data_IF_160456832427
#
_entry.id   IF_160456832427
#
_cell.length_a   1.000
_cell.length_b   1.000
_cell.length_c   1.000
_cell.angle_alpha   90.00
_cell.angle_beta   90.00
_cell.angle_gamma   90.00
#
_symmetry.space_group_name_H-M   'P 1'
#
loop_
_entity.id
_entity.type
_entity.pdbx_description
1 polymer ?
#
# COMPACT_ATOMS: atom_id res chain seq x y z
N UNK A 1 -15.26 -5.68 -7.02
CA UNK A 1 -14.73 -5.98 -8.15
C UNK A 1 -14.01 -7.44 -7.68
N UNK A 2 -14.17 -7.88 -8.49
CA UNK A 2 -13.87 -9.91 -7.94
C UNK A 2 -12.50 -9.84 -8.98
N UNK A 3 -11.65 -10.77 -8.71
CA UNK A 3 -10.19 -10.81 -9.66
C UNK A 3 -10.22 -11.20 -10.95
N UNK A 4 -11.37 -12.12 -11.71
CA UNK A 4 -11.38 -11.75 -12.84
C UNK A 4 -11.55 -10.49 -13.45
N UNK A 5 -12.45 -9.98 -12.70
CA UNK A 5 -12.81 -7.92 -12.99
C UNK A 5 -11.45 -7.29 -12.97
N UNK A 6 -10.51 -7.56 -12.11
CA UNK A 6 -9.22 -6.64 -12.16
C UNK A 6 -8.32 -7.32 -12.53
N UNK A 7 -8.24 -8.84 -13.01
CA UNK A 7 -7.13 -8.85 -14.20
C UNK A 7 -7.97 -8.04 -15.65
N UNK A 8 -8.62 -8.42 -15.88
CA UNK A 8 -9.67 -7.69 -17.39
C UNK A 8 -9.46 -6.50 -17.57
N UNK A 9 -9.73 -5.70 -16.16
CA UNK A 9 -9.61 -4.16 -16.39
C UNK A 9 -7.93 -3.92 -16.78
N UNK A 10 -6.57 -4.66 -15.79
CA UNK A 10 -5.32 -4.74 -15.82
C UNK A 10 -4.80 -4.81 -17.35
N UNK A 11 -5.39 -6.14 -17.97
CA UNK A 11 -4.85 -6.56 -19.02
C UNK A 11 -5.44 -5.39 -19.89
N UNK A 12 -6.86 -4.72 -19.92
CA UNK A 12 -6.73 -3.73 -21.05
C UNK A 12 -6.06 -2.75 -20.39
N UNK A 13 -6.00 -2.09 -19.27
CA UNK A 13 -5.13 -0.82 -19.50
C UNK A 13 -3.57 -1.38 -19.83
N UNK A 14 -2.79 -2.42 -19.39
CA UNK A 14 -1.83 -2.79 -20.37
C UNK A 14 -1.59 -1.95 -21.83
N UNK A 15 -2.48 -2.81 -22.14
CA UNK A 15 -2.28 -2.70 -23.55
C UNK A 15 -2.98 -1.26 -24.00
N UNK A 16 -3.72 -0.49 -23.04
CA UNK A 16 -3.66 0.81 -23.13
C UNK A 16 -2.36 2.07 -23.42
N UNK A 17 -1.93 1.72 -22.40
CA UNK A 17 -0.58 1.97 -21.67
C UNK A 17 0.63 1.98 -22.97
N UNK A 18 0.61 0.74 -23.74
CA UNK A 18 1.62 0.11 -24.65
C UNK A 18 0.89 0.72 -25.24
N UNK A 19 0.03 1.15 -26.54
CA UNK A 19 -0.52 1.88 -27.23
C UNK A 19 -0.53 4.01 -26.99
N UNK A 20 -0.32 4.09 -25.62
CA UNK A 20 0.15 5.26 -25.54
C UNK A 20 1.80 5.37 -25.48
N UNK A 21 2.54 4.15 -25.74
CA UNK A 21 4.24 4.58 -25.81
C UNK A 21 4.72 4.07 -24.71
N UNK A 22 4.17 3.40 -23.86
CA UNK A 22 4.74 2.90 -22.34
C UNK A 22 5.62 1.27 -22.75
N UNK A 23 6.46 1.51 -22.65
CA UNK A 23 7.70 -0.10 -22.97
C UNK A 23 8.13 -1.00 -21.42
N UNK A 24 8.40 -1.83 -21.53
CA UNK A 24 9.07 -2.19 -20.82
C UNK A 24 10.68 -1.91 -19.93
N UNK A 25 10.02 -2.29 -18.63
CA UNK A 25 11.71 -1.24 -18.15
C UNK A 25 11.41 0.48 -18.31
N UNK A 26 10.10 1.28 -18.44
CA UNK A 26 9.86 2.61 -18.30
C UNK A 26 9.19 2.39 -16.93
N UNK A 27 9.54 3.55 -16.51
CA UNK A 27 9.22 4.20 -15.50
C UNK A 27 8.19 5.26 -15.34
N UNK A 28 7.32 4.38 -14.54
CA UNK A 28 5.71 5.32 -14.57
C UNK A 28 5.31 6.05 -13.34
N UNK A 29 5.38 6.86 -13.22
CA UNK A 29 4.76 7.91 -11.83
C UNK A 29 3.28 7.57 -11.86
N UNK A 30 2.90 7.40 -10.48
CA UNK A 30 1.44 7.09 -10.19
C UNK A 30 1.21 7.61 -8.91
N UNK A 31 0.36 8.83 -9.80
CA UNK A 31 0.17 9.50 -8.12
C UNK A 31 -1.45 9.21 -7.96
N UNK A 32 -1.65 8.66 -6.34
CA UNK A 32 -2.92 8.09 -6.11
C UNK A 32 -3.21 7.95 -4.93
N UNK A 33 -4.48 7.89 -4.48
CA UNK A 33 -4.72 7.93 -3.15
C UNK A 33 -5.49 6.14 -3.50
N UNK A 34 -5.61 5.37 -2.61
CA UNK A 34 -6.08 3.90 -2.05
C UNK A 34 -8.26 3.85 -3.02
N UNK A 35 -7.47 2.96 -4.07
CA UNK A 35 -8.42 3.07 -4.88
C UNK A 35 -8.46 1.61 -5.71
N UNK A 36 -9.64 1.28 -6.33
CA UNK A 36 -10.23 -0.26 -7.25
C UNK A 36 -8.67 0.10 -7.85
N UNK A 37 -8.70 1.14 -8.82
CA UNK A 37 -7.92 2.18 -10.07
C UNK A 37 -6.13 1.99 -10.05
N UNK A 38 -5.98 2.56 -8.52
CA UNK A 38 -4.38 2.33 -7.75
C UNK A 38 -4.17 0.79 -7.90
N UNK A 39 -5.01 -0.40 -7.57
CA UNK A 39 -4.12 -1.85 -7.77
C UNK A 39 -4.42 -2.01 -9.35
N UNK A 40 -4.92 -1.51 -10.02
CA UNK A 40 -5.20 -2.13 -11.47
C UNK A 40 -4.20 -1.26 -12.23
N UNK A 41 -3.72 -0.11 -12.20
CA UNK A 41 -2.43 0.25 -12.57
C UNK A 41 -1.11 -0.48 -11.91
N UNK A 42 -1.06 -0.66 -10.62
CA UNK A 42 0.08 -1.57 -10.23
C UNK A 42 -0.24 -3.16 -11.45
N UNK A 43 -1.15 -3.75 -11.36
CA UNK A 43 -1.04 -4.73 -12.02
C UNK A 43 -0.94 -4.64 -13.63
N UNK A 44 -1.35 -3.94 -14.20
CA UNK A 44 -1.09 -3.28 -15.85
C UNK A 44 0.43 -3.00 -15.89
N UNK A 45 0.72 -2.23 -15.31
CA UNK A 45 2.74 -2.05 -15.18
C UNK A 45 3.17 -3.29 -14.92
N UNK A 46 2.85 -4.07 -14.16
CA UNK A 46 3.99 -5.42 -14.04
C UNK A 46 3.65 -5.99 -15.22
N UNK A 47 2.37 -6.33 -16.17
CA UNK A 47 2.07 -7.08 -17.19
C UNK A 47 2.66 -6.70 -18.16
N UNK A 48 3.63 -5.56 -17.88
CA UNK A 48 4.24 -4.92 -19.01
C UNK A 48 5.44 -4.99 -18.95
N UNK A 49 5.92 -5.11 -17.99
CA UNK A 49 7.68 -5.28 -17.39
C UNK A 49 7.71 -3.74 -17.10
N UNK A 50 7.01 -2.72 -17.10
CA UNK A 50 7.20 -1.63 -16.39
C UNK A 50 7.41 -1.36 -15.30
N UNK A 51 7.91 -0.17 -14.57
CA UNK A 51 8.24 0.36 -12.98
C UNK A 51 7.33 0.87 -12.80
N UNK A 52 6.28 0.62 -11.83
CA UNK A 52 5.64 1.81 -11.07
C UNK A 52 6.16 2.64 -10.18
N UNK A 53 6.22 3.88 -10.42
CA UNK A 53 6.75 5.05 -9.55
C UNK A 53 5.76 5.40 -8.27
N UNK A 54 5.06 5.18 -6.77
CA UNK A 54 4.41 5.22 -6.30
C UNK A 54 4.24 6.95 -5.18
N UNK A 55 3.42 7.75 -5.68
CA UNK A 55 3.43 8.60 -5.15
C UNK A 55 2.07 9.06 -4.36
N UNK A 56 2.06 9.39 -2.84
CA UNK A 56 0.95 9.61 -2.55
C UNK A 56 0.16 11.33 -3.09
N UNK A 57 -1.07 11.01 -3.62
CA UNK A 57 -1.23 12.33 -3.87
C UNK A 57 -1.16 13.88 -3.45
N UNK A 58 -1.33 13.48 -1.77
CA UNK A 58 -1.08 14.74 -0.78
C UNK A 58 -0.10 15.45 -0.81
N UNK A 59 1.36 14.87 -1.39
CA UNK A 59 2.58 15.19 -1.83
C UNK A 59 2.52 16.87 -2.23
N UNK A 60 3.33 17.48 -1.75
CA UNK A 60 3.50 19.14 -3.19
C UNK A 60 3.61 18.75 -3.96
N UNK A 61 3.39 19.72 -4.75
CA UNK A 61 3.80 19.62 -6.19
C UNK A 61 5.58 20.44 -6.51
N UNK A 62 6.15 20.46 -5.42
CA UNK A 62 7.73 20.20 -5.57
C UNK A 62 8.20 18.66 -5.35
N UNK A 63 7.38 18.28 -4.39
CA UNK A 63 8.46 17.29 -4.01
C UNK A 63 7.46 15.83 -5.29
N UNK A 64 6.19 16.28 -5.61
CA UNK A 64 6.09 15.24 -6.73
C UNK A 64 6.96 15.95 -8.21
N UNK A 65 7.15 16.92 -8.83
CA UNK A 65 8.49 17.31 -9.55
C UNK A 65 9.65 16.42 -9.34
N UNK A 66 10.16 16.76 -8.23
CA UNK A 66 11.43 16.09 -7.49
C UNK A 66 11.40 14.47 -8.01
N UNK A 67 10.62 14.04 -7.93
CA UNK A 67 10.21 12.45 -8.19
C UNK A 67 10.07 12.28 -9.00
N UNK A 68 9.42 12.80 -9.70
CA UNK A 68 9.32 12.75 -11.84
C UNK A 68 10.32 12.88 -12.19
N UNK A 69 11.72 14.04 -12.12
CA UNK A 69 12.94 14.22 -12.81
C UNK A 69 14.06 13.07 -12.28
N UNK A 70 13.49 12.69 -10.63
CA UNK A 70 14.51 11.82 -10.73
C UNK A 70 14.21 10.32 -10.76
N UNK A 71 13.36 9.84 -10.94
CA UNK A 71 12.90 8.53 -11.44
C UNK A 71 13.36 9.48 -13.33
N UNK A 72 13.31 10.07 -13.97
CA UNK A 72 13.22 9.61 -15.05
C UNK A 72 11.90 9.44 -16.12
N UNK A 73 10.70 9.92 -15.51
CA UNK A 73 9.63 8.67 -15.18
C UNK A 73 8.89 9.36 -16.69
N UNK A 74 8.82 7.95 -17.49
CA UNK A 74 8.28 8.35 -18.80
C UNK A 74 6.84 9.26 -18.91
N UNK A 75 6.41 8.73 -17.80
CA UNK A 75 4.73 9.51 -18.14
C UNK A 75 4.29 9.40 -16.12
N UNK A 76 3.16 10.05 -16.39
CA UNK A 76 2.24 10.11 -14.64
C UNK A 76 0.91 10.10 -15.12
N UNK A 77 0.55 8.75 -14.16
CA UNK A 77 -1.04 8.23 -14.46
C UNK A 77 -1.58 8.98 -13.18
N UNK A 78 -2.57 9.04 -12.79
CA UNK A 78 -3.69 9.94 -11.41
C UNK A 78 -4.94 9.53 -11.83
N UNK A 79 -5.20 8.90 -10.43
CA UNK A 79 -6.07 8.51 -9.84
C UNK A 79 -7.32 9.61 -9.61
N UNK A 80 -7.67 10.49 -10.52
CA UNK A 80 -8.35 11.66 -10.34
C UNK A 80 -10.12 11.14 -10.16
N UNK A 81 -10.36 9.93 -10.44
CA UNK A 81 -12.11 9.64 -9.49
C UNK A 81 -11.62 9.48 -8.15
N UNK A 82 -10.82 8.75 -7.48
CA UNK A 82 -10.64 8.49 -6.02
C UNK A 82 -10.18 9.67 -5.49
N UNK A 83 -9.21 10.64 -6.11
CA UNK A 83 -8.71 11.58 -5.37
C UNK A 83 -8.67 13.23 -5.71
N UNK A 84 -9.51 14.05 -5.12
CA UNK A 84 -9.28 15.24 -5.38
C UNK A 84 -8.05 16.10 -5.46
N UNK A 85 -7.11 15.58 -4.89
CA UNK A 85 -5.44 16.38 -4.59
C UNK A 85 -5.02 15.49 -6.38
N UNK A 86 -5.07 14.18 -6.62
CA UNK A 86 -4.48 13.44 -8.21
C UNK A 86 -5.20 14.17 -8.67
N UNK A 87 -6.36 14.62 -8.95
CA UNK A 87 -6.99 15.36 -9.67
C UNK A 87 -6.61 17.14 -10.01
N UNK A 88 -5.86 17.73 -9.00
CA UNK A 88 -5.10 18.94 -8.98
C UNK A 88 -3.57 18.46 -9.62
N UNK A 89 -3.18 17.97 -9.17
CA UNK A 89 -1.49 17.51 -9.79
C UNK A 89 -1.86 17.29 -11.16
N UNK A 90 -2.90 16.28 -11.76
CA UNK A 90 -3.18 15.96 -13.20
C UNK A 90 -3.24 17.27 -13.97
N UNK A 91 -4.25 18.08 -13.20
CA UNK A 91 -4.53 19.50 -14.45
C UNK A 91 -3.25 20.57 -13.99
N UNK A 92 -2.35 20.35 -13.42
CA UNK A 92 -1.06 21.16 -13.12
C UNK A 92 -0.26 20.55 -14.13
N UNK A 93 -0.01 19.41 -14.26
CA UNK A 93 0.55 18.99 -15.54
C UNK A 93 -0.13 18.40 -16.92
N UNK A 94 -1.04 19.16 -17.02
CA UNK A 94 -1.73 19.06 -18.62
C UNK A 94 -2.38 17.66 -18.77
N UNK A 95 -1.98 16.61 -17.61
CA UNK A 95 -2.78 15.29 -18.13
C UNK A 95 -3.94 15.14 -18.75
N UNK A 96 -4.13 14.39 -19.50
CA UNK A 96 -5.49 14.26 -20.42
C UNK A 96 -5.71 12.76 -20.41
N UNK A 97 -7.25 12.77 -20.41
CA UNK A 97 -7.45 11.33 -20.56
C UNK A 97 -7.34 10.56 -21.84
N UNK A 98 -7.15 9.35 -21.63
CA UNK A 98 -6.53 8.61 -22.43
C UNK A 98 -7.07 7.45 -22.77
N UNK A 99 -8.18 7.55 -21.59
CA UNK A 99 -9.55 6.03 -21.61
C UNK A 99 -10.05 6.48 -20.09
N UNK A 100 -11.60 5.20 -20.54
CA UNK A 100 -11.95 4.91 -19.11
C UNK A 100 -11.95 3.67 -19.02
N UNK A 101 -12.12 3.23 -17.82
CA UNK A 101 -12.15 1.82 -17.05
C UNK A 101 -13.82 1.54 -16.23
N UNK A 102 -14.34 0.74 -15.69
CA UNK A 102 -15.43 0.38 -14.98
C UNK A 102 -14.94 1.08 -13.68
N UNK A 103 -13.49 1.40 -12.88
CA UNK A 103 -13.17 1.92 -11.87
C UNK A 103 -12.67 3.66 -12.14
N UNK A 104 -12.86 4.08 -13.00
CA UNK A 104 -12.49 5.44 -13.38
C UNK A 104 -11.90 5.64 -14.91
N UNK A 105 -11.73 6.94 -15.07
CA UNK A 105 -11.02 7.69 -16.40
C UNK A 105 -9.33 7.14 -16.10
N UNK A 106 -8.49 6.48 -17.09
CA UNK A 106 -7.14 6.93 -17.40
C UNK A 106 -6.75 8.33 -17.86
N UNK A 107 -6.49 8.51 -16.46
CA UNK A 107 -5.43 9.86 -16.84
C UNK A 107 -3.92 10.20 -16.95
N UNK A 108 -3.40 10.53 -17.45
CA UNK A 108 -1.90 10.50 -18.11
C UNK A 108 -1.05 11.84 -19.10
N UNK A 109 -0.21 12.28 -18.22
CA UNK A 109 0.59 13.24 -18.90
C UNK A 109 1.10 12.63 -20.16
N UNK A 110 1.51 13.52 -21.23
CA UNK A 110 2.49 12.99 -22.63
C UNK A 110 3.19 12.74 -22.03
N UNK A 111 3.91 11.62 -23.42
CA UNK A 111 5.18 10.66 -22.79
C UNK A 111 6.50 11.53 -23.27
N UNK A 112 6.99 11.71 -22.20
CA UNK A 112 8.83 11.95 -22.23
C UNK A 112 9.50 11.12 -22.88
N UNK A 113 10.73 12.05 -23.28
CA UNK A 113 11.87 10.89 -24.39
C UNK A 113 12.77 10.65 -22.84
N UNK A 114 12.37 9.62 -22.44
CA UNK A 114 13.09 8.67 -21.69
C UNK A 114 13.49 7.67 -22.33
N UNK A 115 14.80 6.58 -22.20
CA UNK A 115 14.89 5.70 -22.79
C UNK A 115 14.64 4.48 -21.67
N UNK A 116 13.76 3.30 -21.67
CA UNK A 116 13.27 2.61 -20.78
C UNK A 116 14.76 1.95 -20.35
N UNK A 117 14.79 1.04 -18.79
CA UNK A 117 15.94 0.44 -18.16
C UNK A 117 15.82 -1.24 -19.07
N UNK A 118 16.90 -1.64 -19.23
CA UNK A 118 16.51 -3.02 -19.85
C UNK A 118 15.64 -3.94 -18.73
N UNK A 119 15.11 -4.39 -19.61
CA UNK A 119 13.77 -5.55 -19.26
C UNK A 119 14.20 -7.03 -18.60
N UNK A 120 14.84 -7.26 -17.64
CA UNK A 120 15.59 -8.22 -16.58
C UNK A 120 14.00 -9.57 -16.13
N UNK A 121 14.28 -10.57 -17.10
CA UNK A 121 13.33 -12.38 -16.82
C UNK A 121 13.50 -12.41 -15.11
N UNK A 122 12.69 -13.66 -14.87
CA UNK A 122 12.89 -14.27 -13.92
C UNK A 122 12.21 -13.49 -12.85
N UNK A 123 11.52 -12.72 -12.72
CA UNK A 123 11.23 -11.92 -11.25
C UNK A 123 11.92 -11.20 -10.71
N UNK A 124 13.35 -11.09 -11.41
CA UNK A 124 14.48 -9.54 -10.76
C UNK A 124 13.87 -8.31 -11.64
N UNK A 125 12.89 -8.36 -12.62
CA UNK A 125 12.55 -6.87 -12.86
C UNK A 125 11.94 -6.18 -11.85
N UNK A 126 12.64 -5.12 -11.36
CA UNK A 126 11.66 -4.12 -10.46
C UNK A 126 10.56 -3.76 -10.97
N UNK A 127 9.52 -4.13 -9.61
CA UNK A 127 8.11 -3.52 -9.86
C UNK A 127 7.56 -2.92 -9.79
N UNK A 128 8.57 -2.17 -8.31
CA UNK A 128 8.30 -0.84 -7.96
C UNK A 128 8.76 -0.13 -7.48
N UNK A 129 8.94 1.01 -7.61
CA UNK A 129 9.90 2.17 -6.83
C UNK A 129 9.55 3.24 -5.75
N UNK A 130 9.62 2.88 -4.80
CA UNK A 130 9.33 3.71 -3.65
C UNK A 130 10.31 4.81 -3.26
N UNK A 131 9.95 5.92 -3.04
CA UNK A 131 10.77 7.48 -2.20
C UNK A 131 10.51 7.16 -0.31
N UNK A 132 11.62 7.46 -0.58
CA UNK A 132 11.49 7.58 1.14
C UNK A 132 11.98 8.58 1.79
N UNK A 133 11.36 9.45 2.57
CA UNK A 133 11.84 10.64 3.07
C UNK A 133 13.64 10.09 3.98
N UNK A 134 14.30 10.19 3.48
CA UNK A 134 16.04 9.65 4.08
C UNK A 134 16.51 10.94 5.17
N UNK A 135 17.74 10.52 5.62
CA UNK A 135 17.89 11.93 6.90
C UNK A 135 19.06 12.84 5.38
N UNK A 136 18.72 12.92 4.57
CA UNK A 136 19.21 13.39 3.26
C UNK A 136 18.30 14.17 2.71
N UNK A 137 18.48 15.39 2.34
CA UNK A 137 17.79 16.56 1.67
C UNK A 137 17.26 15.86 0.19
N UNK A 138 18.02 14.91 -0.53
CA UNK A 138 17.80 13.97 -1.60
C UNK A 138 17.01 12.95 -1.59
N UNK A 139 15.65 13.24 -2.32
CA UNK A 139 15.29 11.71 -2.27
C UNK A 139 15.80 10.12 -2.48
N UNK A 140 15.65 9.43 -1.95
CA UNK A 140 16.03 8.52 -2.08
C UNK A 140 14.98 7.33 -3.13
N UNK A 141 14.96 6.89 -4.04
CA UNK A 141 14.31 5.76 -4.45
C UNK A 141 14.55 4.08 -4.69
N UNK A 142 13.50 3.62 -3.59
CA UNK A 142 14.06 2.01 -3.29
C UNK A 142 13.35 1.16 -4.13
N UNK A 143 14.25 0.62 -4.83
CA UNK A 143 13.70 -0.58 -5.87
C UNK A 143 13.48 -1.60 -5.56
N UNK A 144 12.12 -2.08 -5.55
CA UNK A 144 11.63 -3.40 -5.28
C UNK A 144 11.64 -4.31 -6.57
N UNK A 145 11.89 -5.66 -6.45
CA UNK A 145 11.66 -6.50 -7.23
C UNK A 145 10.11 -7.23 -7.27
N UNK A 146 9.54 -7.71 -8.40
CA UNK A 146 8.56 -8.51 -8.22
C UNK A 146 9.13 -10.04 -7.39
N UNK A 147 9.98 -10.60 -7.57
CA UNK A 147 10.36 -11.29 -6.33
C UNK A 147 10.49 -10.68 -4.75
N UNK A 148 11.19 -9.67 -4.50
CA UNK A 148 11.33 -8.94 -3.43
C UNK A 148 9.57 -8.91 -2.96
N UNK A 149 8.68 -8.34 -3.70
CA UNK A 149 7.32 -8.09 -3.37
C UNK A 149 6.68 -9.10 -3.01
N UNK A 150 6.44 -10.71 -3.92
CA UNK A 150 5.95 -11.93 -4.02
C UNK A 150 6.40 -12.26 -2.57
N UNK A 151 8.03 -12.58 -2.11
CA UNK A 151 8.15 -13.49 -0.91
C UNK A 151 7.34 -12.81 0.57
N UNK A 152 7.72 -11.49 0.26
CA UNK A 152 6.82 -10.77 1.30
C UNK A 152 5.78 -11.00 1.61
N UNK A 153 5.11 -11.49 0.22
CA UNK A 153 3.48 -11.34 0.48
C UNK A 153 2.71 -12.22 0.90
N UNK A 154 3.57 -13.60 0.23
CA UNK A 154 3.28 -15.06 0.35
C UNK A 154 4.31 -15.51 2.25
N UNK A 155 4.77 -15.01 2.60
CA UNK A 155 5.84 -15.47 4.09
C UNK A 155 4.67 -14.60 4.92
N UNK A 156 4.08 -13.39 4.57
CA UNK A 156 3.23 -12.51 5.55
C UNK A 156 1.74 -12.84 5.68
N UNK A 157 1.68 -13.03 4.29
CA UNK A 157 -0.04 -13.89 4.10
C UNK A 157 -0.10 -15.50 5.55
N UNK A 158 1.05 -16.28 4.96
CA UNK A 158 1.14 -17.77 5.57
C UNK A 158 1.49 -17.50 7.08
N UNK A 159 2.53 -16.45 8.01
CA UNK A 159 3.04 -16.25 8.88
C UNK A 159 2.13 -15.62 10.04
N UNK A 160 0.64 -14.84 8.87
CA UNK A 160 -0.27 -14.56 10.17
C UNK A 160 -1.68 -15.16 9.67
N UNK A 161 -1.60 -16.13 8.62
CA UNK A 161 -2.49 -17.39 8.70
C UNK A 161 -3.22 -16.56 7.79
N UNK A 162 -3.17 -15.31 6.70
CA UNK A 162 -4.68 -14.84 5.92
C UNK A 162 -5.13 -16.23 5.13
N UNK A 163 -6.27 -16.04 4.68
CA UNK A 163 -7.32 -16.68 4.14
C UNK A 163 -8.45 -16.04 2.76
N UNK A 164 -8.82 -16.94 2.13
CA UNK A 164 -9.79 -16.28 1.36
C UNK A 164 -10.87 -15.84 1.83
N UNK A 165 -11.58 -16.01 3.35
CA UNK A 165 -12.56 -15.45 3.70
C UNK A 165 -11.95 -13.98 4.71
N UNK A 166 -10.57 -13.69 4.25
CA UNK A 166 -10.01 -12.21 4.99
C UNK A 166 -10.57 -11.22 4.23
N UNK A 167 -10.99 -10.13 4.85
CA UNK A 167 -11.16 -8.97 4.51
C UNK A 167 -10.36 -7.78 5.07
N UNK A 168 -9.66 -7.18 4.71
CA UNK A 168 -8.53 -6.41 5.34
C UNK A 168 -9.12 -4.76 5.05
N UNK A 169 -8.52 -4.37 5.79
CA UNK A 169 -9.28 -2.48 5.57
C UNK A 169 -8.01 -2.25 5.46
N UNK A 170 -8.20 -1.12 3.97
CA UNK A 170 -6.55 -1.10 2.99
C UNK A 170 -6.87 0.64 3.50
N UNK A 171 -6.35 1.15 4.68
CA UNK A 171 -6.82 2.47 4.96
C UNK A 171 -4.92 3.28 5.27
N UNK A 172 -4.41 2.52 5.28
CA UNK A 172 -2.74 3.05 5.15
C UNK A 172 -2.47 3.08 3.42
N UNK A 173 -2.00 4.37 3.15
CA UNK A 173 -1.72 5.08 2.15
C UNK A 173 -0.95 3.72 1.50
N UNK A 174 -1.22 3.51 0.30
CA UNK A 174 -1.28 2.36 -0.89
C UNK A 174 0.41 2.70 -1.61
N UNK A 175 0.64 4.13 -0.89
CA UNK A 175 2.11 4.60 -1.85
C UNK A 175 3.39 4.39 -0.95
N UNK A 176 2.61 3.87 0.01
CA UNK A 176 4.11 2.94 1.47
C UNK A 176 4.28 1.92 1.35
N UNK A 177 5.00 1.28 1.77
CA UNK A 177 5.60 -0.03 1.63
C UNK A 177 4.50 -0.99 2.59
N UNK A 178 4.02 -0.36 3.86
CA UNK A 178 3.32 -0.50 4.77
C UNK A 178 1.76 -1.28 4.44
N UNK A 179 1.85 -0.10 3.27
CA UNK A 179 0.12 -0.68 2.87
C UNK A 179 0.59 -2.02 1.25
N UNK A 180 1.39 -1.26 0.65
CA UNK A 180 1.28 -2.24 -0.65
C UNK A 180 2.04 -3.87 -0.33
N UNK A 181 2.74 -3.78 0.61
CA UNK A 181 3.16 -5.33 1.20
C UNK A 181 3.03 -6.32 2.47
N UNK A 182 2.15 -5.75 3.01
CA UNK A 182 1.82 -5.87 4.47
C UNK A 182 0.40 -5.80 4.55
N UNK A 183 -0.62 -5.25 3.66
CA UNK A 183 -1.48 -5.09 3.58
C UNK A 183 -2.46 -5.82 2.67
N UNK A 184 -2.15 -5.28 1.13
CA UNK A 184 -2.48 -5.58 -0.17
C UNK A 184 -2.18 -6.59 -0.61
N UNK A 185 -0.76 -6.89 -1.05
CA UNK A 185 -0.18 -7.59 -1.67
C UNK A 185 -0.28 -9.24 -0.92
N UNK A 186 -0.64 -9.28 -0.18
CA UNK A 186 -0.16 -10.23 1.28
C UNK A 186 -2.13 -10.95 1.06
N UNK A 187 -3.20 -10.28 1.45
CA UNK A 187 -4.50 -10.13 1.07
C UNK A 187 -4.82 -10.94 -0.28
N UNK A 188 -4.17 -10.59 -1.42
CA UNK A 188 -4.04 -10.93 -2.92
C UNK A 188 -3.85 -12.16 -2.29
N UNK A 189 -2.27 -12.44 -2.52
CA UNK A 189 -1.99 -13.46 -2.57
C UNK A 189 -2.65 -14.69 -1.68
N UNK A 190 -3.30 -14.61 -0.75
CA UNK A 190 -4.53 -15.28 0.05
C UNK A 190 -5.80 -15.50 -0.38
N UNK A 191 -6.15 -14.49 -1.80
CA UNK A 191 -7.27 -15.12 -2.37
C UNK A 191 -8.61 -13.92 -1.49
N UNK A 192 -8.24 -13.08 -0.59
CA UNK A 192 -9.24 -12.90 0.40
C UNK A 192 -9.74 -11.26 -0.19
N UNK A 193 -10.24 -10.62 0.34
CA UNK A 193 -10.30 -9.02 -0.36
C UNK A 193 -9.56 -8.07 0.51
N UNK A 194 -9.96 -6.83 -0.43
CA UNK A 194 -9.30 -5.33 0.47
C UNK A 194 -10.31 -4.48 0.46
N UNK A 195 -10.95 -3.38 1.58
CA UNK A 195 -11.82 -2.53 1.26
C UNK A 195 -10.81 -1.36 1.36
N UNK A 196 -10.78 -0.96 0.13
CA UNK A 196 -10.32 0.45 0.25
C UNK A 196 -10.74 1.45 0.58
N UNK A 197 -10.07 2.39 1.62
CA UNK A 197 -10.45 3.47 2.13
C UNK A 197 -9.70 4.88 1.28
N UNK A 198 -9.69 5.46 0.82
CA UNK A 198 -8.82 6.65 0.28
C UNK A 198 -8.23 7.31 1.35
N UNK A 199 -8.94 7.66 2.59
CA UNK A 199 -8.55 8.42 3.95
C UNK A 199 -8.54 7.79 4.93
N UNK A 200 -7.89 8.07 6.13
CA UNK A 200 -8.09 7.74 7.38
C UNK A 200 -9.42 8.52 7.60
N UNK A 201 -10.64 8.51 8.30
CA UNK A 201 -11.75 8.68 8.93
C UNK A 201 -12.01 7.96 10.06
N UNK A 202 -11.80 8.32 11.58
CA UNK A 202 -12.09 7.50 12.62
C UNK A 202 -13.71 6.77 12.79
N UNK A 203 -14.62 7.82 12.03
CA UNK A 203 -16.14 7.64 11.98
C UNK A 203 -16.59 6.59 10.45
N UNK A 204 -15.69 6.30 9.44
CA UNK A 204 -15.91 5.97 8.47
C UNK A 204 -15.65 4.22 8.86
N UNK A 205 -13.90 4.51 9.30
CA UNK A 205 -13.50 2.98 9.85
C UNK A 205 -14.43 1.66 11.24
N UNK A 206 -14.82 2.86 11.50
CA UNK A 206 -16.35 1.93 12.40
C UNK A 206 -17.15 1.42 11.60
N UNK A 207 -17.43 2.50 10.77
CA UNK A 207 -18.67 1.62 9.81
C UNK A 207 -17.96 0.55 9.49
N UNK A 208 -17.19 0.43 8.64
CA UNK A 208 -16.33 -1.33 7.87
C UNK A 208 -15.79 -2.16 9.16
N UNK A 209 -15.64 -1.56 10.12
CA UNK A 209 -15.27 -2.80 11.44
C UNK A 209 -16.53 -3.14 11.61
N UNK A 210 -17.57 -2.64 11.33
CA UNK A 210 -19.34 -2.99 11.92
C UNK A 210 -19.70 -4.11 10.58
N UNK A 211 -19.06 -3.22 9.10
CA UNK A 211 -19.58 -4.40 7.76
C UNK A 211 -18.73 -5.43 7.69
N UNK A 212 -17.94 -5.99 8.73
CA UNK A 212 -17.18 -6.84 8.93
C UNK A 212 -16.00 -7.04 8.18
N UNK A 213 -15.08 -6.23 8.69
CA UNK A 213 -13.49 -6.31 8.30
C UNK A 213 -13.23 -7.34 9.12
N UNK A 214 -12.13 -8.06 8.79
CA UNK A 214 -11.33 -8.98 9.65
C UNK A 214 -10.26 -8.65 10.24
N UNK A 215 -9.90 -7.79 9.14
CA UNK A 215 -8.08 -7.17 9.93
C UNK A 215 -8.13 -5.78 9.76
N UNK A 216 -7.85 -5.47 10.50
CA UNK A 216 -7.18 -3.87 10.57
C UNK A 216 -5.24 -3.57 10.78
N UNK A 217 -4.84 -3.52 9.80
CA UNK A 217 -3.79 -2.77 9.82
C UNK A 217 -3.86 -1.24 9.82
N UNK A 218 -2.40 -0.84 10.71
CA UNK A 218 -2.83 0.59 11.22
C UNK A 218 -1.55 0.95 11.82
N UNK A 219 -1.53 2.86 11.76
CA UNK A 219 -0.44 3.16 12.50
C UNK A 219 -1.50 3.40 14.18
N UNK A 220 0.12 3.90 14.66
CA UNK A 220 -0.31 3.93 16.71
C UNK A 220 -1.74 5.55 16.89
N UNK A 221 -1.33 6.28 15.97
CA UNK A 221 -1.82 7.61 15.78
C UNK A 221 -3.91 7.07 15.66
N UNK A 222 -4.09 5.97 14.78
CA UNK A 222 -4.94 5.61 14.00
C UNK A 222 -6.09 5.04 14.92
N UNK A 223 -5.46 4.13 15.61
CA UNK A 223 -6.16 3.53 17.16
C UNK A 223 -6.63 5.01 18.15
N UNK A 224 -5.39 5.24 18.43
CA UNK A 224 -5.90 6.59 19.45
C UNK A 224 -6.98 7.52 18.86
N UNK A 225 -7.31 7.35 17.41
CA UNK A 225 -8.25 8.67 17.62
C UNK A 225 -9.63 8.08 17.17
N UNK A 226 -9.49 6.73 16.72
CA UNK A 226 -10.49 5.64 17.39
C UNK A 226 -11.11 5.75 18.53
N UNK A 227 -10.52 5.71 19.29
CA UNK A 227 -10.38 5.19 21.04
C UNK A 227 -11.38 7.17 21.52
N UNK A 228 -10.75 7.61 21.05
CA UNK A 228 -10.79 9.68 21.24
C UNK A 228 -12.40 9.34 20.84
N UNK A 229 -12.57 9.26 19.54
CA UNK A 229 -13.61 9.26 18.70
C UNK A 229 -14.91 8.64 19.72
N UNK A 230 -14.87 7.07 20.45
CA UNK A 230 -15.83 6.16 20.76
C UNK A 230 -15.89 7.03 22.25
N UNK A 231 -14.72 7.45 23.13
CA UNK A 231 -15.07 8.43 24.20
C UNK A 231 -15.84 9.36 24.28
N UNK A 232 -15.47 10.18 23.31
CA UNK A 232 -16.08 11.52 23.05
C UNK A 232 -17.85 11.25 22.87
N UNK A 233 -18.50 10.16 21.75
CA UNK A 233 -19.74 9.71 21.58
C UNK A 233 -19.99 8.45 22.63
N UNK A 234 -19.33 7.90 23.86
CA UNK A 234 -20.10 6.69 24.72
C UNK A 234 -20.24 6.43 23.98
N UNK A 235 -19.94 5.52 22.83
CA UNK A 235 -20.17 4.36 22.06
C UNK A 235 -19.15 3.62 22.47
N UNK A 236 -19.83 2.23 21.87
CA UNK A 236 -18.64 0.79 22.37
C UNK A 236 -18.21 0.09 21.12
N UNK A 237 -17.20 -0.23 20.81
CA UNK A 237 -16.83 -1.00 19.63
C UNK A 237 -17.78 -1.47 19.07
N UNK A 238 -17.86 -1.75 17.87
CA UNK A 238 -18.65 -2.75 17.34
C UNK A 238 -17.74 -3.60 15.96
N UNK A 239 -17.24 -4.54 16.25
CA UNK A 239 -16.65 -5.31 15.41
C UNK A 239 -16.51 -6.53 15.19
N UNK A 240 -17.88 -7.18 14.94
CA UNK A 240 -17.73 -8.59 15.06
C UNK A 240 -17.15 -9.68 14.64
N UNK A 241 -16.70 -9.42 13.12
CA UNK A 241 -15.82 -10.16 12.63
C UNK A 241 -14.41 -10.05 12.59
N UNK A 242 -13.39 -8.92 13.41
CA UNK A 242 -12.50 -8.60 13.75
C UNK A 242 -11.31 -9.56 14.40
N UNK A 243 -10.51 -10.16 13.34
CA UNK A 243 -9.78 -11.01 13.96
C UNK A 243 -8.12 -11.01 14.58
N UNK A 244 -7.95 -9.54 13.85
CA UNK A 244 -6.15 -9.55 13.83
C UNK A 244 -6.75 -7.92 13.33
N UNK A 245 -6.05 -7.29 14.51
CA UNK A 245 -5.20 -6.00 14.88
C UNK A 245 -3.52 -6.25 14.18
N UNK A 246 -2.68 -5.10 14.06
CA UNK A 246 -1.36 -4.90 13.30
C UNK A 246 -1.34 -3.68 13.30
N UNK A 247 0.24 -3.14 14.12
CA UNK A 247 0.23 -1.91 13.50
C UNK A 247 2.08 -2.13 13.55
N UNK A 248 2.21 -0.82 13.11
CA UNK A 248 3.86 -0.58 12.65
C UNK A 248 4.09 0.65 11.90
N UNK A 249 5.53 0.62 11.70
CA UNK A 249 5.57 2.11 11.04
C UNK A 249 5.98 3.50 12.05
N UNK A 250 5.74 3.61 12.72
CA UNK A 250 6.16 4.07 14.37
C UNK A 250 6.21 3.52 15.64
N UNK A 251 6.85 4.43 16.73
CA UNK A 251 7.21 3.42 17.78
C UNK A 251 5.66 3.91 18.58
N UNK A 252 5.47 2.33 19.20
CA UNK A 252 3.72 2.02 20.22
C UNK A 252 4.45 2.62 21.64
N UNK A 253 3.19 3.41 22.24
CA UNK A 253 3.31 3.82 23.41
C UNK A 253 2.79 2.75 24.52
N UNK A 254 3.24 1.89 25.39
CA UNK A 254 2.69 0.98 26.06
C UNK A 254 1.40 1.02 26.62
N UNK A 255 0.70 2.71 27.69
CA UNK A 255 -0.51 2.43 27.51
C UNK A 255 -1.41 2.84 26.62
N UNK A 256 -0.83 3.19 25.38
CA UNK A 256 -2.12 3.43 23.95
C UNK A 256 -2.26 1.74 23.71
N UNK A 257 -0.77 0.41 23.39
CA UNK A 257 -0.89 -0.78 23.24
C UNK A 257 -2.35 -1.62 24.79
N UNK A 258 -2.23 -1.00 25.60
CA UNK A 258 -3.54 -1.44 26.44
C UNK A 258 -4.87 -0.75 26.11
N UNK A 259 -5.08 0.05 26.38
CA UNK A 259 -6.07 0.90 25.64
C UNK A 259 -6.70 0.16 24.36
N UNK A 260 -6.32 0.00 23.52
CA UNK A 260 -6.41 -0.48 22.26
C UNK A 260 -6.80 -2.51 22.15
N UNK A 261 -6.12 -2.66 23.23
CA UNK A 261 -6.57 -4.16 23.27
C UNK A 261 -7.58 -4.55 24.32
N UNK A 262 -7.77 -3.38 24.97
CA UNK A 262 -9.41 -3.93 26.15
C UNK A 262 -10.30 -3.32 25.36
N UNK A 263 -10.30 -1.83 24.09
CA UNK A 263 -11.13 -1.48 23.43
C UNK A 263 -11.69 -2.85 22.43
N UNK A 264 -10.72 -3.42 22.03
CA UNK A 264 -10.61 -4.08 20.38
C UNK A 264 -11.12 -5.57 20.95
N UNK A 265 -10.83 -6.32 22.33
CA UNK A 265 -11.00 -7.13 22.85
C UNK A 265 -10.21 -8.44 21.58
N UNK A 266 -8.85 -7.71 21.32
CA UNK A 266 -8.02 -8.24 20.53
C UNK A 266 -6.43 -7.74 20.98
N UNK A 267 -5.42 -9.01 20.67
CA UNK A 267 -4.19 -8.53 20.99
C UNK A 267 -3.88 -7.42 19.54
N UNK A 268 -2.83 -6.64 19.77
CA UNK A 268 -2.65 -5.90 19.30
C UNK A 268 -0.72 -5.97 18.21
N UNK A 269 -0.83 -6.90 17.36
CA UNK A 269 0.09 -7.29 16.90
C UNK A 269 0.95 -6.27 16.42
N UNK A 270 2.49 -5.99 16.71
CA UNK A 270 3.45 -4.51 16.46
C UNK A 270 4.26 -5.47 15.57
N UNK A 271 4.71 -4.69 14.54
CA UNK A 271 5.86 -5.40 13.26
C UNK A 271 6.66 -4.34 13.58
N UNK A 272 7.95 -4.83 12.70
CA UNK A 272 9.13 -3.55 12.51
C UNK A 272 9.32 -4.36 10.80
N UNK A 273 9.75 -3.08 10.03
CA UNK A 273 9.97 -3.24 8.45
C UNK A 273 10.62 -1.70 8.16
N UNK A 274 11.29 -1.73 7.19
CA UNK A 274 11.64 -0.71 6.17
C UNK A 274 11.96 -1.18 4.72
N UNK A 275 11.22 -0.18 4.57
CA UNK A 275 11.24 -0.11 2.93
C UNK A 275 12.06 -1.07 1.86
N UNK A 276 13.52 -0.52 2.37
CA UNK A 276 14.39 -1.65 1.82
C UNK A 276 14.81 -2.72 2.39
N UNK A 277 13.69 -3.65 3.03
CA UNK A 277 13.92 -4.59 3.46
C UNK A 277 12.36 -5.71 2.84
N UNK A 278 11.51 -4.79 1.97
CA UNK A 278 10.31 -5.46 1.19
C UNK A 278 9.41 -5.37 1.82
N UNK A 279 9.12 -5.39 3.04
CA UNK A 279 9.79 -4.63 4.05
C UNK A 279 10.07 -5.23 5.49
N UNK A 280 8.92 -6.14 5.63
CA UNK A 280 8.21 -6.84 7.09
C UNK A 280 9.38 -7.84 7.52
N UNK A 281 10.80 -7.80 8.60
CA UNK A 281 11.70 -7.60 9.18
C UNK A 281 10.86 -8.87 10.15
N UNK A 282 9.87 -8.37 11.34
CA UNK A 282 9.38 -8.81 12.24
C UNK A 282 8.35 -8.48 12.59
N UNK A 283 7.15 -9.59 13.69
CA UNK A 283 5.89 -9.25 13.38
C UNK A 283 5.40 -10.38 14.84
N UNK A 284 4.78 -9.38 15.83
CA UNK A 284 4.07 -10.53 16.44
C UNK A 284 2.53 -11.21 15.92
N UNK A 285 1.98 -12.11 16.67
CA UNK A 285 1.16 -12.74 15.97
C UNK A 285 0.19 -13.07 17.08
N UNK A 286 -1.09 -13.77 16.89
CA UNK A 286 -2.13 -13.71 18.02
C UNK A 286 -1.62 -15.39 18.34
N UNK A 287 -0.98 -16.26 18.09
CA UNK A 287 -0.52 -17.29 18.18
C UNK A 287 0.55 -17.43 19.52
N UNK A 288 1.65 -16.00 19.24
CA UNK A 288 2.71 -15.72 20.35
C UNK A 288 2.25 -14.81 20.86
N UNK A 289 1.70 -13.90 21.62
CA UNK A 289 0.97 -12.93 22.11
C UNK A 289 1.95 -12.51 23.49
N UNK A 290 2.52 -10.83 23.03
CA UNK A 290 3.05 -10.23 23.82
C UNK A 290 2.85 -9.38 24.86
N UNK A 291 2.92 -9.18 25.65
CA UNK A 291 2.18 -7.85 26.92
C UNK A 291 3.57 -6.70 27.00
N UNK A 292 4.94 -6.88 26.36
CA UNK A 292 5.75 -5.98 26.07
C UNK A 292 5.52 -5.18 24.91
N UNK A 293 6.27 -4.06 24.47
CA UNK A 293 6.37 -3.77 23.10
C UNK A 293 7.18 -4.07 21.99
N UNK A 294 7.22 -5.63 22.40
CA UNK A 294 8.35 -5.74 21.10
C UNK A 294 7.95 -6.28 19.97
N UNK A 295 8.51 -6.19 18.84
CA UNK A 295 8.24 -6.69 17.57
C UNK A 295 7.99 -7.69 16.81
N UNK A 296 7.92 -8.46 17.97
CA UNK A 296 8.00 -10.04 17.60
C UNK A 296 9.77 -10.93 17.04
N UNK A 297 9.41 -12.08 16.89
CA UNK A 297 10.36 -12.63 15.65
C UNK A 297 10.43 -12.20 14.38
N UNK A 298 12.24 -12.17 14.01
CA UNK A 298 12.08 -12.34 12.73
C UNK A 298 11.15 -13.08 11.53
N UNK A 299 10.64 -12.75 10.90
CA UNK A 299 10.04 -13.53 9.84
C UNK A 299 10.37 -14.81 9.35
N UNK A 300 10.14 -15.81 8.76
CA UNK A 300 10.64 -16.51 8.11
C UNK A 300 11.39 -16.36 7.27
N UNK A 301 12.54 -17.45 7.30
CA UNK A 301 13.61 -17.13 6.00
C UNK A 301 14.32 -15.52 5.84
N UNK A 302 13.83 -14.76 6.76
CA UNK A 302 14.73 -13.51 7.72
C UNK A 302 15.66 -13.21 8.32
N UNK A 303 17.05 -13.30 8.72
CA UNK A 303 18.03 -13.23 9.12
C UNK A 303 18.40 -11.60 9.68
N UNK A 304 17.76 -11.88 11.21
CA UNK A 304 18.74 -10.26 11.56
C UNK A 304 19.85 -10.60 12.83
N UNK A 305 20.95 -9.88 12.36
CA UNK A 305 21.96 -9.50 13.29
C UNK A 305 22.34 -8.32 14.09
N UNK A 306 22.25 -8.39 15.02
CA UNK A 306 22.33 -7.16 15.71
C UNK A 306 24.42 -6.66 15.86
N UNK A 307 24.35 -5.94 15.70
CA UNK A 307 26.18 -5.08 15.18
C UNK A 307 26.19 -4.46 16.03
N UNK A 308 27.50 -4.40 17.08
CA UNK A 308 27.54 -3.32 17.83
C UNK A 308 28.59 -2.15 17.11
#
# INVERSE_FOLDING_TARGET
>A
YNYLELKEMSSLLAKKLIAHGILGGDRVVLVSENSAMYAVVIFALSEINAWSVLVNARQSRQELTAVIQHSKAKCVLFTTESSKDAKIHANFLNAKTIGKLDCGPIVCTSINKQEPEEVIKNGEQVATLLYTTGTTSKPKGVMLTHNNLLFNASNSANYIGLNCNDRVLGVLPGTHIYCLASAFLPIIFAGGSIKFVPRFRPIEVLKFLRDGITRFPGVPQMFASIIELLDQNNEKLEAPKLRNLATGGAPLDPDLKKQIEEIFGLQLNNGYGITETSPTISVTTNEYPRTDLSVGFAMPDVEVKIRN
#
